data_IF_794866671166
#
_entry.id   IF_794866671166
#
_cell.length_a   1.000
_cell.length_b   1.000
_cell.length_c   1.000
_cell.angle_alpha   90.00
_cell.angle_beta   90.00
_cell.angle_gamma   90.00
#
_symmetry.space_group_name_H-M   'P 1'
#
loop_
_entity.id
_entity.type
_entity.pdbx_description
1 polymer ?
#
# COMPACT_ATOMS: atom_id res chain seq x y z
N UNK A 1 18.42 -0.35 16.22
CA UNK A 1 17.72 -1.07 14.92
C UNK A 1 17.51 0.68 14.36
N UNK A 2 18.31 0.53 13.52
CA UNK A 2 17.46 2.04 12.58
C UNK A 2 16.13 2.10 11.75
N UNK A 3 14.67 2.58 12.45
CA UNK A 3 13.87 1.91 11.76
C UNK A 3 14.08 2.83 10.28
N UNK A 4 13.11 2.50 9.17
CA UNK A 4 13.12 2.70 8.06
C UNK A 4 11.50 3.64 8.17
N UNK A 5 11.96 5.19 7.53
CA UNK A 5 11.36 6.05 7.46
C UNK A 5 11.26 7.35 6.21
N UNK A 6 9.98 6.95 5.83
CA UNK A 6 9.90 7.81 4.63
C UNK A 6 9.02 9.10 5.09
N UNK A 7 9.72 10.51 4.60
CA UNK A 7 8.58 11.38 5.15
C UNK A 7 7.55 12.08 3.76
N UNK A 8 6.73 12.86 4.06
CA UNK A 8 6.05 13.56 2.96
C UNK A 8 6.65 14.03 1.76
N UNK A 9 7.63 14.85 1.59
CA UNK A 9 8.93 14.65 0.26
C UNK A 9 8.89 13.56 -0.24
N UNK A 10 9.31 12.67 0.16
CA UNK A 10 9.81 11.24 -0.39
C UNK A 10 8.73 10.52 -0.85
N UNK A 11 7.70 10.55 -0.19
CA UNK A 11 6.48 10.16 -0.74
C UNK A 11 5.36 10.40 -1.83
N UNK A 12 5.52 12.24 -1.93
CA UNK A 12 5.13 12.91 -2.84
C UNK A 12 5.54 12.86 -4.10
N UNK A 13 7.10 12.73 -3.74
CA UNK A 13 7.79 12.84 -5.33
C UNK A 13 7.76 11.18 -5.77
N UNK A 14 7.16 11.23 -6.93
CA UNK A 14 6.85 9.99 -7.89
C UNK A 14 8.21 9.05 -7.83
N UNK A 15 9.45 9.87 -8.90
CA UNK A 15 10.07 9.58 -9.44
C UNK A 15 10.75 8.89 -8.53
N UNK A 16 11.20 9.39 -6.96
CA UNK A 16 11.43 8.89 -6.18
C UNK A 16 10.56 7.56 -5.42
N UNK A 17 9.67 7.50 -5.04
CA UNK A 17 8.71 6.63 -4.21
C UNK A 17 8.38 5.31 -4.97
N UNK A 18 8.41 5.98 -6.40
CA UNK A 18 7.77 4.68 -7.39
C UNK A 18 9.02 4.00 -7.66
N UNK A 19 10.19 4.53 -7.62
CA UNK A 19 11.17 3.58 -7.72
C UNK A 19 11.91 2.73 -5.90
N UNK A 20 11.13 2.63 -5.08
CA UNK A 20 10.67 1.75 -4.06
C UNK A 20 9.44 0.84 -3.86
N UNK A 21 9.97 -0.30 -3.42
CA UNK A 21 8.88 -1.49 -3.16
C UNK A 21 8.87 -1.78 -1.68
N UNK A 22 8.02 -1.85 -1.56
CA UNK A 22 8.12 -2.81 0.01
C UNK A 22 6.99 -3.80 -0.25
N UNK A 23 8.15 -5.36 0.42
CA UNK A 23 8.15 -6.54 0.25
C UNK A 23 7.64 -6.87 1.55
N UNK A 24 6.54 -7.80 1.62
CA UNK A 24 6.47 -8.79 2.78
C UNK A 24 5.66 -9.84 2.35
N UNK A 25 6.26 -11.05 3.31
CA UNK A 25 6.16 -12.63 2.72
C UNK A 25 5.76 -13.17 4.12
N UNK A 26 4.79 -14.56 3.85
CA UNK A 26 4.53 -15.35 4.92
C UNK A 26 5.99 -16.40 4.73
N UNK A 27 5.59 -17.27 5.47
CA UNK A 27 6.93 -18.47 5.71
C UNK A 27 5.46 -19.83 4.59
N UNK A 28 4.23 -19.29 4.30
CA UNK A 28 3.32 -19.99 3.08
C UNK A 28 3.63 -19.79 1.92
N UNK A 29 5.19 -18.72 1.86
CA UNK A 29 4.85 -18.15 0.45
C UNK A 29 3.92 -17.16 -0.44
N UNK A 30 2.86 -16.86 0.48
CA UNK A 30 2.09 -15.69 0.10
C UNK A 30 3.18 -14.44 0.25
N UNK A 31 2.73 -13.24 -0.52
CA UNK A 31 3.43 -12.34 -0.23
C UNK A 31 2.63 -11.60 -0.74
N UNK A 32 2.75 -9.63 -0.14
CA UNK A 32 2.34 -8.65 -0.82
C UNK A 32 4.03 -7.43 -1.87
N UNK A 33 3.77 -7.32 -2.93
CA UNK A 33 4.77 -6.13 -3.05
C UNK A 33 4.10 -5.44 -4.03
N UNK A 34 4.49 -4.02 -3.57
CA UNK A 34 3.90 -2.99 -4.21
C UNK A 34 5.17 -1.88 -4.29
N UNK A 35 4.75 -0.63 -4.48
CA UNK A 35 5.51 0.61 -4.49
C UNK A 35 5.24 1.40 -3.10
N UNK A 36 6.08 2.42 -2.65
CA UNK A 36 5.60 2.80 -1.33
C UNK A 36 4.55 3.71 -1.26
N UNK A 37 4.40 4.26 -2.41
CA UNK A 37 2.50 4.53 -2.36
C UNK A 37 1.54 3.88 -2.84
N UNK A 38 1.20 2.61 -2.90
CA UNK A 38 0.61 1.73 -3.09
C UNK A 38 0.34 1.80 -4.73
N UNK A 39 0.96 2.31 -5.68
CA UNK A 39 0.95 2.58 -7.04
C UNK A 39 1.81 1.27 -8.01
N UNK A 40 0.69 -0.02 -8.13
CA UNK A 40 1.44 -1.17 -8.93
C UNK A 40 2.09 -0.55 -10.39
N UNK A 41 3.04 -0.85 -10.44
CA UNK A 41 4.07 -0.44 -11.61
C UNK A 41 4.33 -1.57 -12.81
N UNK A 42 4.38 -3.03 -11.78
CA UNK A 42 4.74 -3.51 -12.50
C UNK A 42 4.01 -5.53 -12.44
N UNK A 43 3.96 -6.27 -13.56
CA UNK A 43 3.38 -7.62 -13.33
C UNK A 43 2.41 -7.97 -12.15
N UNK A 44 4.02 -8.49 -11.16
CA UNK A 44 3.43 -9.06 -10.10
C UNK A 44 3.39 -8.40 -8.82
N UNK A 45 3.21 -6.76 -9.36
CA UNK A 45 2.73 -6.02 -8.03
C UNK A 45 1.30 -6.17 -7.42
N UNK A 46 1.08 -6.50 -6.46
CA UNK A 46 -0.40 -6.55 -5.62
C UNK A 46 -0.23 -6.78 -4.31
N UNK A 47 -1.12 -6.42 -3.61
CA UNK A 47 -1.34 -6.59 -2.11
C UNK A 47 -1.43 -8.29 -1.35
N UNK A 48 -1.73 -8.85 -2.00
CA UNK A 48 -1.83 -10.81 -1.87
C UNK A 48 -1.69 -11.43 -3.11
N UNK A 49 -0.54 -11.73 -3.00
CA UNK A 49 0.05 -12.99 -4.16
C UNK A 49 0.43 -14.31 -3.50
N UNK A 50 -0.34 -15.20 -4.35
CA UNK A 50 -0.23 -16.62 -3.47
C UNK A 50 -0.10 -17.24 -4.60
N UNK A 51 0.87 -18.20 -4.16
CA UNK A 51 1.28 -19.36 -5.11
C UNK A 51 0.03 -20.86 -5.16
N UNK A 52 -0.33 -20.68 -6.33
CA UNK A 52 -1.38 -22.19 -7.00
C UNK A 52 -1.44 -23.59 -7.25
N UNK A 53 -0.24 -24.32 -6.46
CA UNK A 53 0.14 -25.59 -6.93
C UNK A 53 -0.93 -26.24 -7.45
N UNK A 54 -1.93 -26.23 -7.46
CA UNK A 54 -3.54 -27.16 -7.93
C UNK A 54 -3.66 -26.33 -9.27
N UNK A 55 -3.29 -25.62 -9.54
CA UNK A 55 -4.21 -24.91 -10.75
C UNK A 55 -2.91 -25.06 -11.93
N UNK A 56 -1.43 -24.34 -11.56
CA UNK A 56 -0.59 -24.32 -12.43
C UNK A 56 0.65 -24.32 -11.79
N UNK A 57 1.04 -24.18 -10.87
CA UNK A 57 2.27 -23.89 -9.81
C UNK A 57 2.84 -22.32 -9.80
N UNK A 58 1.86 -21.38 -10.54
CA UNK A 58 2.63 -20.55 -10.69
C UNK A 58 1.71 -19.13 -9.72
N UNK A 59 2.34 -17.90 -9.25
CA UNK A 59 1.91 -17.38 -8.46
C UNK A 59 0.54 -16.27 -9.31
N UNK A 60 -0.60 -16.51 -8.54
CA UNK A 60 -1.79 -15.50 -8.61
C UNK A 60 -1.94 -14.55 -7.78
N UNK A 61 -2.30 -13.48 -8.69
CA UNK A 61 -2.42 -12.25 -7.60
C UNK A 61 -3.83 -11.82 -7.56
N UNK A 62 -4.33 -12.37 -5.97
CA UNK A 62 -5.55 -12.29 -5.61
C UNK A 62 -5.74 -10.78 -5.27
N UNK A 63 -5.61 -10.35 -4.51
CA UNK A 63 -5.57 -8.84 -4.72
C UNK A 63 -4.54 -8.10 -5.33
N UNK A 64 -4.91 -7.22 -5.84
CA UNK A 64 -4.00 -6.36 -6.51
C UNK A 64 -3.84 -5.16 -5.74
N UNK A 65 -5.11 -4.12 -5.59
CA UNK A 65 -4.88 -3.09 -4.92
C UNK A 65 -6.39 -2.78 -4.53
N UNK A 66 -6.23 -2.24 -3.52
CA UNK A 66 -7.52 -1.43 -2.88
C UNK A 66 -7.80 0.23 -3.21
N UNK A 67 -8.16 0.55 -3.11
CA UNK A 67 -9.12 2.46 -3.16
C UNK A 67 -9.62 2.85 -2.36
N UNK A 68 -9.26 3.43 -1.26
CA UNK A 68 -9.93 4.02 -0.12
C UNK A 68 -10.15 5.11 -0.42
N UNK A 69 -11.55 5.34 0.43
CA UNK A 69 -11.81 6.72 0.15
C UNK A 69 -12.40 7.30 1.07
N UNK A 70 -11.90 8.69 1.78
CA UNK A 70 -12.46 9.48 3.09
C UNK A 70 -13.39 10.51 2.54
N UNK A 71 -14.81 9.93 3.12
CA UNK A 71 -15.77 11.23 2.89
C UNK A 71 -15.89 11.91 3.99
N UNK A 72 -16.02 12.92 4.24
CA UNK A 72 -16.03 13.75 5.28
C UNK A 72 -16.66 15.29 4.33
N UNK A 73 -17.71 15.90 5.29
CA UNK A 73 -18.87 17.34 4.80
C UNK A 73 -19.11 17.04 3.63
N UNK A 74 -19.63 15.80 2.69
CA UNK A 74 -19.81 15.88 1.70
C UNK A 74 -18.83 15.80 0.67
N UNK A 75 -17.77 15.93 0.71
CA UNK A 75 -16.03 15.96 0.17
C UNK A 75 -15.62 14.17 0.03
N UNK A 76 -15.45 14.06 -1.00
CA UNK A 76 -14.60 13.00 -1.23
C UNK A 76 -12.86 12.89 -1.24
N UNK A 77 -12.14 12.64 -0.52
CA UNK A 77 -10.64 12.09 -0.91
C UNK A 77 -10.48 10.63 -1.21
N UNK A 78 -10.12 10.67 -2.16
CA UNK A 78 -9.37 9.36 -3.14
C UNK A 78 -8.09 9.03 -2.79
N UNK A 79 -7.62 7.88 -1.51
CA UNK A 79 -6.46 7.41 -1.23
C UNK A 79 -5.44 6.79 -2.28
N UNK A 80 -6.22 6.49 -3.72
CA UNK A 80 -5.48 5.51 -4.50
C UNK A 80 -4.56 6.18 -5.60
N UNK A 81 -3.76 6.07 -5.83
CA UNK A 81 -3.05 5.87 -6.74
C UNK A 81 -2.23 4.98 -7.89
N UNK A 82 -3.01 5.11 -9.08
CA UNK A 82 -2.54 4.33 -10.23
C UNK A 82 -2.12 4.65 -11.45
N UNK A 83 -1.54 4.52 -12.19
CA UNK A 83 -0.86 4.76 -13.13
C UNK A 83 -1.44 3.83 -14.34
N UNK A 84 -2.15 4.99 -15.49
CA UNK A 84 -2.15 4.13 -17.09
C UNK A 84 -1.40 4.82 -18.28
N UNK A 85 -2.01 4.04 -19.09
CA UNK A 85 -0.84 3.96 -20.13
C UNK A 85 0.09 5.12 -21.07
N UNK A 86 -1.05 6.41 -21.09
CA UNK A 86 -0.35 7.57 -21.03
C UNK A 86 0.52 8.52 -20.44
N UNK A 87 1.26 7.49 -18.83
CA UNK A 87 1.71 8.40 -17.72
C UNK A 87 1.05 9.29 -17.45
N UNK A 88 -0.41 8.52 -17.29
CA UNK A 88 -0.91 9.37 -16.41
C UNK A 88 -1.83 9.04 -15.11
N UNK A 89 -1.68 9.73 -14.18
CA UNK A 89 -1.75 9.47 -13.13
C UNK A 89 -3.32 9.68 -11.81
N UNK A 90 -4.09 8.52 -11.86
CA UNK A 90 -5.32 8.98 -11.72
C UNK A 90 -5.98 7.55 -10.53
N UNK A 91 -6.46 8.25 -9.70
CA UNK A 91 -6.62 9.09 -8.36
C UNK A 91 -5.21 9.67 -7.94
N UNK A 92 -4.62 10.34 -7.27
CA UNK A 92 -3.86 11.39 -7.00
C UNK A 92 -3.51 11.40 -5.40
N UNK A 93 -3.68 9.83 -5.07
CA UNK A 93 -3.88 9.85 -3.66
C UNK A 93 -2.34 9.92 -2.67
N UNK A 94 -1.23 9.72 -3.27
CA UNK A 94 0.08 10.12 -2.71
C UNK A 94 0.16 11.51 -1.75
N UNK A 95 -0.63 12.29 -2.76
CA UNK A 95 -0.45 13.47 -2.15
C UNK A 95 -0.73 13.73 -0.25
N UNK A 96 -1.86 12.52 -0.05
CA UNK A 96 -2.43 12.53 1.33
C UNK A 96 -1.24 11.63 2.58
N UNK A 97 -0.29 11.42 2.01
CA UNK A 97 0.76 10.38 2.66
C UNK A 97 1.50 11.45 3.12
N UNK A 98 1.34 11.47 4.31
CA UNK A 98 2.20 12.00 5.36
C UNK A 98 3.66 11.59 5.65
N UNK A 99 3.71 10.27 6.11
CA UNK A 99 4.88 9.20 6.53
C UNK A 99 4.53 7.68 6.15
N UNK A 100 5.69 6.97 5.93
CA UNK A 100 5.65 5.13 6.14
C UNK A 100 7.28 5.22 6.69
N UNK A 101 6.31 4.23 7.66
CA UNK A 101 7.26 3.90 8.51
C UNK A 101 7.55 2.12 8.48
N UNK A 102 8.69 1.34 8.56
CA UNK A 102 8.90 0.14 8.69
C UNK A 102 9.11 -0.44 10.23
N UNK A 103 8.44 -0.12 11.30
CA UNK A 103 8.72 -1.09 12.63
C UNK A 103 8.29 -2.18 12.57
N UNK A 104 7.75 -2.49 13.91
CA UNK A 104 6.79 -3.82 14.19
C UNK A 104 5.79 -4.19 13.39
N UNK A 105 5.56 -3.36 12.64
CA UNK A 105 4.23 -2.95 11.40
C UNK A 105 4.25 -2.12 10.60
N UNK A 106 4.47 -2.37 9.49
CA UNK A 106 4.48 -1.49 8.00
C UNK A 106 2.92 -0.52 8.71
N UNK A 107 3.61 0.53 8.54
CA UNK A 107 2.43 1.78 8.90
C UNK A 107 2.47 3.48 7.66
N UNK A 108 1.19 3.17 7.34
CA UNK A 108 0.91 4.61 5.92
C UNK A 108 0.20 5.35 6.71
N UNK A 109 0.81 6.58 6.89
CA UNK A 109 -0.13 7.59 7.83
C UNK A 109 -0.35 8.50 6.63
N UNK A 110 -1.74 8.44 6.74
CA UNK A 110 -2.52 9.68 5.53
C UNK A 110 -3.00 11.14 6.78
N UNK A 111 -2.77 12.09 5.92
CA UNK A 111 -3.09 13.23 6.69
C UNK A 111 -4.01 13.96 5.41
N UNK A 112 -5.29 14.40 5.90
CA UNK A 112 -6.18 15.44 5.30
C UNK A 112 -6.93 16.50 5.85
N UNK A 113 -6.08 17.76 5.77
CA UNK A 113 -6.76 18.81 6.96
C UNK A 113 -6.24 17.96 8.33
N UNK A 114 -7.23 17.90 9.00
CA UNK A 114 -7.37 17.45 10.72
C UNK A 114 -7.15 16.21 10.46
N UNK A 115 -7.66 15.32 9.38
CA UNK A 115 -8.00 14.06 10.05
C UNK A 115 -6.48 13.01 9.53
N UNK A 116 -6.33 12.39 10.30
CA UNK A 116 -5.37 11.23 10.31
C UNK A 116 -5.61 10.22 10.06
N UNK A 117 -5.29 9.19 9.57
CA UNK A 117 -5.74 7.83 9.28
C UNK A 117 -4.46 6.95 9.15
N UNK A 118 -4.15 5.90 9.96
CA UNK A 118 -3.12 5.12 9.89
C UNK A 118 -4.01 3.83 9.07
N UNK A 119 -2.97 2.93 7.74
CA UNK A 119 -2.94 2.33 7.33
C UNK A 119 -1.85 1.26 7.91
N UNK A 120 -2.31 0.29 8.48
CA UNK A 120 -0.78 -1.09 8.78
C UNK A 120 -1.42 -2.30 7.82
N UNK A 121 -0.80 -2.81 7.40
CA UNK A 121 -0.83 -4.38 6.95
C UNK A 121 0.18 -5.07 7.58
N UNK A 122 -0.48 -6.59 7.78
CA UNK A 122 0.72 -7.75 8.11
C UNK A 122 0.31 -9.17 7.51
N UNK A 123 1.06 -9.82 7.19
CA UNK A 123 0.07 -11.60 7.21
C UNK A 123 0.93 -12.73 8.05
N UNK A 124 -0.49 -13.12 8.13
CA UNK A 124 -0.58 -14.35 9.03
C UNK A 124 0.73 -15.05 8.70
N UNK A 125 1.18 -16.05 9.49
CA UNK A 125 2.90 -16.62 9.30
C UNK A 125 2.36 -17.69 8.41
N UNK A 126 1.28 -18.66 8.85
CA UNK A 126 1.02 -20.16 8.67
C UNK A 126 -0.37 -19.75 7.57
N UNK A 127 -0.68 -18.79 6.93
CA UNK A 127 -1.89 -19.03 6.33
C UNK A 127 -1.71 -17.86 4.79
N UNK A 128 -2.27 -17.96 3.85
CA UNK A 128 -2.79 -17.20 2.65
C UNK A 128 -3.63 -15.70 3.85
N UNK A 129 -3.22 -14.97 4.47
CA UNK A 129 -4.35 -14.40 4.75
C UNK A 129 -3.48 -12.73 5.25
N UNK A 130 -3.55 -11.73 4.49
CA UNK A 130 -3.44 -10.34 4.70
C UNK A 130 -4.36 -9.49 5.54
N UNK A 131 -3.86 -9.10 6.83
CA UNK A 131 -4.85 -8.21 7.43
C UNK A 131 -4.19 -7.07 7.59
N UNK A 132 -5.41 -6.09 7.39
CA UNK A 132 -5.50 -4.61 6.84
C UNK A 132 -6.25 -3.94 8.30
N UNK A 133 -5.21 -2.84 9.03
CA UNK A 133 -5.58 -2.16 10.14
C UNK A 133 -5.71 -1.02 9.49
N UNK A 134 -6.93 -0.44 9.86
CA UNK A 134 -7.35 1.41 9.22
C UNK A 134 -7.18 1.64 10.95
N UNK A 135 -6.83 3.16 11.02
CA UNK A 135 -7.02 3.51 13.12
C UNK A 135 -6.96 5.09 12.31
N UNK A 136 -8.45 5.61 12.57
CA UNK A 136 -8.41 6.85 12.36
C UNK A 136 -8.06 7.60 14.04
N UNK A 137 -7.18 8.32 14.02
CA UNK A 137 -6.16 9.33 14.71
C UNK A 137 -6.90 10.15 15.46
N UNK A 138 -7.23 10.73 14.12
CA UNK A 138 -8.16 12.52 14.30
C UNK A 138 -8.57 12.62 13.47
N UNK A 139 -9.83 13.52 13.57
CA UNK A 139 -10.64 13.97 12.93
C UNK A 139 -11.58 14.75 12.64
#
# INVERSE_FOLDING_TARGET
MKEIFFAKNDLSNLEYSLNREVLRANVSNAYSCTTLPFCNTRKYHGLLIVPQPKIDNQNHVLLSSLDETINQNNNSFHLALHRYQNGVYSPKGHKYLESYELGLLPTHTYRIGSIVLLKQMFFQEKQDRLLIKYTLKEA
#
